data_IF_470595253867
#
_entry.id   IF_470595253867
#
_cell.length_a   1.000
_cell.length_b   1.000
_cell.length_c   1.000
_cell.angle_alpha   90.00
_cell.angle_beta   90.00
_cell.angle_gamma   90.00
#
_symmetry.space_group_name_H-M   'P 1'
#
loop_
_entity.id
_entity.type
_entity.pdbx_description
1 polymer ?
#
# COMPACT_ATOMS: atom_id res chain seq x y z
N UNK A 1 -16.53 47.97 -42.39
CA UNK A 1 -15.86 47.27 -42.81
C UNK A 1 -14.74 46.95 -41.82
N UNK A 2 -14.80 46.60 -40.55
CA UNK A 2 -13.71 46.18 -39.23
C UNK A 2 -14.30 45.64 -38.28
N UNK A 3 -14.90 44.18 -38.46
CA UNK A 3 -15.29 43.33 -37.35
C UNK A 3 -14.90 41.86 -38.02
N UNK A 4 -13.94 41.18 -37.86
CA UNK A 4 -13.52 40.14 -37.98
C UNK A 4 -11.77 39.11 -37.91
N UNK A 5 -11.65 39.85 -36.16
CA UNK A 5 -10.19 39.60 -36.02
C UNK A 5 -10.22 38.82 -34.73
N UNK A 6 -10.77 39.27 -34.15
CA UNK A 6 -11.15 38.58 -32.67
C UNK A 6 -11.41 37.14 -32.16
N UNK A 7 -11.90 36.23 -33.19
CA UNK A 7 -12.61 34.59 -32.71
C UNK A 7 -11.60 33.54 -32.43
N UNK A 8 -10.33 33.70 -33.05
CA UNK A 8 -9.32 32.88 -32.93
C UNK A 8 -8.84 33.15 -31.77
N UNK A 9 -8.09 33.81 -30.75
CA UNK A 9 -7.92 34.45 -29.34
C UNK A 9 -9.05 33.55 -28.52
N UNK A 10 -10.21 34.07 -28.55
CA UNK A 10 -11.24 33.43 -28.01
C UNK A 10 -10.98 31.88 -27.89
N UNK A 11 -11.44 31.40 -28.78
CA UNK A 11 -11.26 29.93 -28.68
C UNK A 11 -10.06 29.16 -28.88
N UNK A 12 -9.27 29.55 -28.69
CA UNK A 12 -7.55 28.59 -28.49
C UNK A 12 -7.48 28.77 -26.56
N UNK A 13 -8.05 30.05 -25.93
CA UNK A 13 -8.49 30.34 -24.57
C UNK A 13 -9.19 29.32 -23.68
N UNK A 14 -10.38 29.68 -24.47
CA UNK A 14 -11.53 28.93 -24.21
C UNK A 14 -11.42 27.15 -24.34
N UNK A 15 -10.63 26.80 -24.89
CA UNK A 15 -10.21 25.29 -25.43
C UNK A 15 -8.65 25.15 -24.33
N UNK A 16 -7.85 25.72 -23.83
CA UNK A 16 -7.01 25.29 -23.11
C UNK A 16 -7.56 25.65 -21.83
N UNK A 17 -8.42 26.52 -21.14
CA UNK A 17 -9.79 26.40 -19.92
C UNK A 17 -10.13 25.24 -19.97
N UNK A 18 -10.89 24.50 -20.84
CA UNK A 18 -12.08 23.60 -20.54
C UNK A 18 -10.81 22.48 -20.41
N UNK A 19 -9.63 21.82 -21.58
CA UNK A 19 -8.66 21.09 -20.93
C UNK A 19 -8.23 20.94 -19.60
N UNK A 20 -7.89 22.35 -18.85
CA UNK A 20 -7.36 22.50 -17.59
C UNK A 20 -8.50 22.22 -16.67
N UNK A 21 -9.42 22.39 -17.33
CA UNK A 21 -10.85 22.33 -15.91
C UNK A 21 -11.59 20.60 -16.24
N UNK A 22 -11.05 20.05 -17.54
CA UNK A 22 -10.92 18.69 -18.10
C UNK A 22 -10.33 17.58 -16.85
N UNK A 23 -9.18 18.36 -16.74
CA UNK A 23 -7.81 17.43 -15.89
C UNK A 23 -8.24 18.05 -14.54
N UNK A 24 -8.52 18.86 -14.12
CA UNK A 24 -8.71 19.21 -12.82
C UNK A 24 -10.13 18.38 -12.51
N UNK A 25 -11.58 17.97 -13.34
CA UNK A 25 -12.09 17.21 -13.24
C UNK A 25 -12.13 15.71 -13.24
N UNK A 26 -10.92 15.20 -14.05
CA UNK A 26 -10.43 14.15 -13.84
C UNK A 26 -9.71 13.61 -13.02
N UNK A 27 -9.29 14.41 -12.28
CA UNK A 27 -8.76 14.68 -10.62
C UNK A 27 -9.43 14.43 -9.71
N UNK A 28 -10.77 14.59 -9.36
CA UNK A 28 -11.70 14.34 -8.82
C UNK A 28 -12.36 13.46 -8.76
N UNK A 29 -12.53 12.33 -9.69
CA UNK A 29 -13.36 10.91 -10.65
C UNK A 29 -12.47 10.22 -10.41
N UNK A 30 -11.26 9.73 -9.52
CA UNK A 30 -10.38 8.75 -8.96
C UNK A 30 -11.31 7.77 -8.40
N UNK A 31 -11.65 6.33 -8.65
CA UNK A 31 -12.72 5.63 -8.22
C UNK A 31 -11.62 5.44 -7.02
N UNK A 32 -12.44 5.29 -5.38
CA UNK A 32 -11.75 5.25 -4.44
C UNK A 32 -12.19 4.22 -3.57
N UNK A 33 -13.41 3.19 -4.34
CA UNK A 33 -14.10 2.10 -3.63
C UNK A 33 -14.09 0.74 -4.00
N UNK A 34 -13.34 -0.16 -3.77
CA UNK A 34 -13.00 -1.43 -4.77
C UNK A 34 -13.75 -2.90 -3.38
N UNK A 35 -14.51 -3.50 -4.33
CA UNK A 35 -14.44 -5.05 -3.68
C UNK A 35 -13.25 -5.58 -3.40
N UNK A 36 -12.58 -5.56 -4.21
CA UNK A 36 -11.26 -6.80 -3.65
C UNK A 36 -10.00 -6.08 -3.92
N UNK A 37 -8.54 -6.53 -3.42
CA UNK A 37 -7.38 -5.86 -3.77
C UNK A 37 -7.23 -6.18 -5.74
N UNK A 38 -7.50 -7.47 -6.02
CA UNK A 38 -7.23 -7.35 -7.29
C UNK A 38 -8.26 -6.46 -8.28
N UNK A 39 -9.51 -5.85 -7.79
CA UNK A 39 -9.95 -4.61 -8.32
C UNK A 39 -8.96 -3.86 -8.32
N UNK A 40 -8.68 -3.25 -7.29
CA UNK A 40 -7.81 -2.15 -7.12
C UNK A 40 -6.45 -2.15 -7.74
N UNK A 41 -5.75 -3.35 -8.26
CA UNK A 41 -4.56 -3.58 -9.10
C UNK A 41 -4.92 -3.22 -10.77
N UNK A 42 -6.43 -4.08 -10.76
CA UNK A 42 -7.03 -3.50 -12.49
C UNK A 42 -7.59 -2.47 -12.80
N UNK A 43 -7.48 -1.33 -11.64
CA UNK A 43 -7.75 -0.17 -12.13
C UNK A 43 -7.03 0.38 -11.86
N UNK A 44 -5.91 0.95 -10.93
CA UNK A 44 -4.40 1.40 -10.74
C UNK A 44 -3.47 1.16 -12.10
N UNK A 45 -3.41 0.09 -12.25
CA UNK A 45 -2.45 -0.35 -13.21
C UNK A 45 -2.36 0.71 -14.43
N UNK A 46 -3.72 0.27 -15.43
CA UNK A 46 -3.53 1.04 -16.57
C UNK A 46 -3.54 2.44 -16.36
N UNK A 47 -3.93 2.88 -15.23
CA UNK A 47 -4.05 4.29 -14.71
C UNK A 47 -2.72 5.06 -15.04
N UNK A 48 -2.12 4.25 -14.10
CA UNK A 48 -0.10 4.61 -13.80
C UNK A 48 0.41 4.67 -15.37
N UNK A 49 0.10 3.63 -15.73
CA UNK A 49 0.62 3.30 -17.23
C UNK A 49 0.49 4.99 -18.04
N UNK A 50 -0.59 5.22 -18.18
CA UNK A 50 -1.34 5.99 -18.83
C UNK A 50 -1.52 8.17 -18.51
N UNK A 51 -1.51 7.67 -17.17
CA UNK A 51 -1.78 9.23 -16.74
C UNK A 51 -0.82 9.80 -15.41
N UNK A 52 0.09 8.47 -15.28
CA UNK A 52 1.28 8.63 -14.00
C UNK A 52 2.18 9.65 -14.70
N UNK A 53 2.66 10.12 -13.78
CA UNK A 53 3.86 11.37 -13.60
C UNK A 53 4.80 10.40 -13.85
N UNK A 54 6.23 11.15 -14.09
CA UNK A 54 7.56 10.17 -14.86
C UNK A 54 8.00 10.99 -13.22
N UNK A 55 8.53 9.38 -12.28
CA UNK A 55 9.18 9.71 -11.45
C UNK A 55 10.66 9.02 -10.90
N UNK A 56 11.91 9.73 -11.47
CA UNK A 56 13.13 8.74 -11.68
C UNK A 56 12.64 7.68 -12.68
N UNK A 57 13.16 6.34 -12.13
CA UNK A 57 12.86 5.42 -13.00
C UNK A 57 11.79 4.46 -12.70
N UNK A 58 10.46 5.45 -12.60
CA UNK A 58 9.25 4.76 -12.25
C UNK A 58 7.88 6.04 -13.08
N UNK A 59 6.88 4.93 -13.67
CA UNK A 59 5.33 6.28 -13.35
C UNK A 59 4.93 6.11 -12.27
N UNK A 60 4.17 7.39 -11.75
CA UNK A 60 3.90 7.64 -10.36
C UNK A 60 2.58 8.11 -10.77
N UNK A 61 1.47 7.73 -9.47
CA UNK A 61 0.30 8.71 -9.11
C UNK A 61 0.26 8.87 -7.63
N UNK A 62 0.13 10.60 -6.95
CA UNK A 62 0.34 10.78 -5.73
C UNK A 62 -1.05 11.14 -4.82
N UNK A 63 -0.64 10.62 -3.71
CA UNK A 63 -1.30 10.75 -3.04
C UNK A 63 -2.84 10.01 -2.99
N UNK A 64 -2.56 8.85 -3.51
CA UNK A 64 -3.63 8.35 -3.61
C UNK A 64 -3.67 7.36 -2.34
N UNK A 65 -5.16 7.29 -1.98
CA UNK A 65 -6.30 7.19 -1.17
C UNK A 65 -7.71 5.88 -1.82
N UNK A 66 -7.39 4.54 -0.89
CA UNK A 66 -8.85 3.78 -1.35
C UNK A 66 -9.47 2.84 -0.82
N UNK A 67 -10.19 2.64 -0.52
CA UNK A 67 -11.09 1.38 0.60
C UNK A 67 -10.80 0.04 -0.64
N UNK A 68 -10.86 -1.48 0.24
CA UNK A 68 -10.91 -2.03 -0.12
C UNK A 68 -12.04 -2.97 0.80
N UNK A 69 -13.53 -3.24 0.38
CA UNK A 69 -14.63 -3.48 0.82
C UNK A 69 -14.22 -5.38 1.47
N UNK A 70 -13.69 -6.16 0.76
CA UNK A 70 -13.40 -7.33 1.31
C UNK A 70 -12.33 -8.05 1.31
N UNK A 71 -10.95 -7.29 2.72
CA UNK A 71 -9.85 -7.16 2.38
C UNK A 71 -9.48 -8.86 2.24
N UNK A 72 -10.39 -9.65 3.21
CA UNK A 72 -9.75 -11.56 3.00
C UNK A 72 -9.95 -11.82 1.53
N UNK A 73 -10.40 -11.62 0.37
CA UNK A 73 -10.48 -11.70 -0.49
C UNK A 73 -9.27 -11.09 -1.34
N UNK A 74 -7.81 -11.97 -0.94
CA UNK A 74 -7.16 -10.71 -0.99
C UNK A 74 -5.85 -11.33 -2.15
N UNK A 75 -6.77 -12.23 -3.28
CA UNK A 75 -5.84 -12.40 -4.36
C UNK A 75 -5.78 -11.49 -5.38
N UNK A 76 -5.13 -11.47 -5.86
CA UNK A 76 -4.80 -10.70 -7.33
C UNK A 76 -4.80 -11.32 -8.65
N UNK A 77 -5.83 -11.68 -9.50
CA UNK A 77 -6.85 -12.48 -10.47
C UNK A 77 -6.32 -11.53 -11.39
N UNK A 78 -5.45 -11.15 -11.75
CA UNK A 78 -4.90 -10.33 -13.12
C UNK A 78 -3.99 -11.32 -13.69
N UNK A 79 -4.34 -11.79 -14.87
CA UNK A 79 -3.37 -12.83 -15.95
C UNK A 79 -2.32 -12.39 -15.79
N UNK A 80 -1.75 -11.16 -16.23
CA UNK A 80 -0.87 -10.64 -16.87
C UNK A 80 0.18 -10.38 -15.49
N UNK A 81 -0.27 -9.86 -13.92
CA UNK A 81 0.44 -10.25 -13.43
C UNK A 81 1.19 -11.45 -12.59
N UNK A 82 0.27 -12.91 -12.70
CA UNK A 82 0.92 -13.98 -12.42
C UNK A 82 1.40 -14.08 -11.08
N UNK A 83 0.56 -14.00 -10.38
CA UNK A 83 1.30 -12.92 -8.92
C UNK A 83 0.90 -14.62 -7.45
N UNK A 84 2.37 -14.63 -7.34
CA UNK A 84 2.78 -15.88 -6.24
C UNK A 84 2.09 -15.79 -5.30
N UNK A 85 0.63 -16.72 -5.19
CA UNK A 85 0.11 -16.41 -3.67
C UNK A 85 0.88 -17.67 -2.67
N UNK A 86 1.96 -18.05 -3.37
CA UNK A 86 2.42 -19.10 -2.18
C UNK A 86 3.91 -18.33 -1.23
N UNK A 87 4.39 -17.47 -2.27
CA UNK A 87 4.99 -16.64 -2.05
C UNK A 87 4.79 -15.12 -1.08
N UNK A 88 3.33 -14.92 -1.11
CA UNK A 88 2.43 -13.65 0.03
C UNK A 88 2.43 -14.61 1.51
N UNK A 89 2.41 -15.93 0.99
CA UNK A 89 2.05 -16.56 2.33
C UNK A 89 3.39 -16.72 3.49
N UNK A 90 4.50 -17.24 2.42
CA UNK A 90 5.61 -17.67 2.67
C UNK A 90 6.20 -16.46 3.63
N UNK A 91 6.26 -14.71 3.04
CA UNK A 91 6.31 -14.06 3.48
C UNK A 91 5.52 -13.06 4.88
N UNK A 92 4.45 -13.59 5.10
CA UNK A 92 3.26 -13.80 5.88
C UNK A 92 3.68 -14.16 7.12
N UNK A 93 3.75 -15.49 6.62
CA UNK A 93 4.86 -16.57 7.96
C UNK A 93 5.83 -15.86 8.46
N UNK A 94 6.35 -15.37 7.23
CA UNK A 94 8.12 -14.44 7.76
C UNK A 94 7.76 -13.59 9.15
N UNK A 95 6.69 -12.32 8.71
CA UNK A 95 6.07 -11.44 9.64
C UNK A 95 5.37 -11.59 10.68
N UNK A 96 4.84 -13.29 10.74
CA UNK A 96 4.33 -13.76 11.89
C UNK A 96 5.62 -13.92 12.98
N UNK A 97 6.95 -14.52 12.51
CA UNK A 97 7.40 -14.82 13.25
C UNK A 97 8.50 -13.86 14.30
N UNK A 98 7.85 -12.45 13.37
CA UNK A 98 8.80 -11.71 14.12
C UNK A 98 10.82 -11.22 14.18
N UNK A 99 10.81 -12.42 13.38
CA UNK A 99 12.10 -12.17 12.96
C UNK A 99 12.59 -11.56 11.64
N UNK A 100 13.63 -10.18 11.63
CA UNK A 100 14.20 -10.03 10.58
C UNK A 100 15.08 -10.52 9.64
N UNK A 101 15.27 -11.74 10.30
CA UNK A 101 16.82 -12.36 9.38
C UNK A 101 16.10 -13.34 8.25
N UNK A 102 16.90 -12.47 6.98
CA UNK A 102 16.39 -13.43 5.77
C UNK A 102 16.37 -14.68 5.54
N UNK A 103 17.13 -15.73 6.50
CA UNK A 103 17.02 -17.01 6.47
C UNK A 103 15.93 -17.87 6.78
N UNK A 104 15.38 -16.56 8.06
CA UNK A 104 13.89 -17.37 8.47
C UNK A 104 13.12 -17.37 6.83
N UNK A 105 12.80 -16.90 6.33
CA UNK A 105 12.15 -16.76 4.97
C UNK A 105 12.65 -17.71 4.11
N UNK A 106 14.11 -17.90 3.96
CA UNK A 106 13.89 -18.81 3.15
C UNK A 106 13.96 -20.34 3.70
N UNK A 107 14.02 -20.64 5.08
CA UNK A 107 13.40 -21.66 5.70
C UNK A 107 11.71 -21.95 5.06
N UNK A 108 11.42 -21.11 5.45
CA UNK A 108 9.33 -20.90 5.16
C UNK A 108 9.43 -21.15 3.52
N UNK A 109 10.24 -20.54 2.83
CA UNK A 109 9.80 -20.45 0.84
C UNK A 109 10.39 -21.76 0.21
N UNK A 110 11.60 -22.09 1.01
CA UNK A 110 12.51 -23.03 0.42
C UNK A 110 13.73 -21.70 -0.31
N UNK A 111 13.76 -20.79 -0.48
CA UNK A 111 14.68 -19.87 -0.70
C UNK A 111 14.70 -18.51 -0.26
N UNK A 112 15.84 -17.27 -0.30
CA UNK A 112 15.69 -16.22 -0.23
C UNK A 112 15.39 -15.45 -1.34
N UNK A 113 14.34 -14.56 -1.73
CA UNK A 113 14.32 -14.08 -2.79
C UNK A 113 15.71 -12.76 -2.81
N UNK A 114 15.83 -12.97 -4.86
CA UNK A 114 16.78 -11.60 -4.65
C UNK A 114 16.71 -10.51 -4.13
N UNK A 115 15.76 -9.90 -3.79
CA UNK A 115 15.11 -8.13 -3.51
C UNK A 115 15.62 -8.46 -2.09
N UNK A 116 15.37 -9.40 -1.31
CA UNK A 116 15.69 -9.49 0.39
C UNK A 116 17.33 -9.33 0.03
N UNK A 117 17.79 -10.63 -0.47
CA UNK A 117 19.42 -10.60 -0.36
C UNK A 117 19.82 -8.96 -0.68
N UNK A 118 19.56 -8.64 -1.25
CA UNK A 118 19.91 -7.05 -1.82
C UNK A 118 19.63 -5.97 -0.83
N UNK A 119 18.58 -6.47 0.37
CA UNK A 119 18.08 -4.88 1.22
C UNK A 119 18.73 -5.16 2.55
N UNK A 120 19.21 -6.46 3.12
CA UNK A 120 20.18 -7.09 4.18
C UNK A 120 21.06 -6.44 4.57
N UNK A 121 21.47 -5.92 6.04
CA UNK A 121 21.93 -4.94 6.50
C UNK A 121 23.52 -6.12 6.66
N UNK A 122 24.39 -6.14 7.60
CA UNK A 122 25.85 -6.94 8.20
C UNK A 122 25.35 -8.09 8.70
N UNK A 123 24.18 -7.99 9.30
CA UNK A 123 23.68 -9.19 10.37
C UNK A 123 22.56 -9.77 9.81
N UNK A 124 22.56 -9.57 8.29
CA UNK A 124 21.45 -10.64 7.61
C UNK A 124 19.99 -10.30 7.89
N UNK A 125 20.23 -9.34 8.43
CA UNK A 125 18.46 -8.91 8.39
C UNK A 125 18.11 -7.59 7.85
N UNK A 126 16.91 -7.69 7.78
CA UNK A 126 15.55 -6.46 6.82
C UNK A 126 15.26 -5.88 7.96
N UNK A 127 15.05 -4.54 8.44
CA UNK A 127 14.79 -3.73 9.48
C UNK A 127 13.19 -3.51 8.78
N UNK A 128 12.80 -3.27 7.49
CA UNK A 128 11.98 -2.67 7.25
C UNK A 128 10.77 -4.33 6.80
N UNK A 129 11.06 -5.30 7.65
CA UNK A 129 10.25 -6.32 8.14
C UNK A 129 9.09 -5.94 8.91
N UNK A 130 8.01 -6.49 8.21
CA UNK A 130 6.99 -5.50 8.96
C UNK A 130 6.35 -6.68 10.25
N UNK A 131 6.88 -7.20 10.21
CA UNK A 131 6.87 -8.36 11.17
C UNK A 131 6.85 -7.78 12.55
N UNK A 132 8.48 -7.57 12.02
CA UNK A 132 9.25 -7.19 13.28
C UNK A 132 9.25 -5.90 13.78
N UNK A 133 8.61 -5.06 12.56
CA UNK A 133 8.07 -3.66 13.18
C UNK A 133 7.14 -3.54 13.99
N UNK A 134 5.79 -4.42 13.85
CA UNK A 134 4.47 -4.26 14.64
C UNK A 134 4.90 -5.06 15.45
N UNK A 135 5.58 -6.51 16.05
CA UNK A 135 5.94 -6.30 17.33
C UNK A 135 6.73 -5.61 18.32
N UNK A 136 7.84 -4.85 17.74
CA UNK A 136 8.65 -4.00 18.67
C UNK A 136 8.12 -3.77 19.63
N UNK A 137 8.35 -3.18 20.88
CA UNK A 137 7.96 -2.17 21.95
C UNK A 137 6.52 -3.08 22.22
N UNK A 138 6.24 -3.88 22.27
CA UNK A 138 4.65 -4.82 22.41
C UNK A 138 3.46 -3.96 22.04
N UNK A 139 3.69 -3.15 20.11
CA UNK A 139 2.94 -2.12 19.78
C UNK A 139 1.42 -3.54 19.50
N UNK A 140 1.11 -4.56 19.07
CA UNK A 140 0.10 -5.02 18.35
C UNK A 140 -0.76 -5.45 19.99
N UNK A 141 0.30 -5.86 21.03
CA UNK A 141 -0.50 -6.56 22.04
C UNK A 141 -0.99 -4.89 22.91
N UNK A 142 -0.47 -4.27 22.64
CA UNK A 142 -1.17 -2.41 22.94
C UNK A 142 -2.01 -1.85 22.34
N UNK A 143 -2.63 -2.44 20.85
CA UNK A 143 -3.54 -2.46 20.20
C UNK A 143 -4.65 -3.14 20.36
N UNK A 144 -4.39 -4.49 20.34
CA UNK A 144 -5.23 -5.89 20.66
C UNK A 144 -6.15 -5.23 22.29
N UNK A 145 -5.33 -4.22 22.88
CA UNK A 145 -5.69 -4.40 24.37
C UNK A 145 -6.63 -3.10 24.63
N UNK A 146 -6.13 -2.20 23.87
CA UNK A 146 -6.76 -0.72 23.69
C UNK A 146 -8.75 -1.16 23.24
N UNK A 147 -8.18 -1.54 22.28
CA UNK A 147 -9.58 -2.29 21.25
C UNK A 147 -10.66 -2.90 22.22
N UNK A 148 -10.46 -3.93 22.86
CA UNK A 148 -10.92 -4.77 23.49
C UNK A 148 -11.15 -3.51 24.97
N UNK A 149 -10.19 -2.98 25.78
CA UNK A 149 -10.99 -2.26 26.78
C UNK A 149 -11.79 -1.05 26.01
N UNK A 150 -11.55 -0.27 25.16
CA UNK A 150 -12.74 0.48 24.60
C UNK A 150 -12.90 0.65 23.11
N UNK A 151 -13.90 -0.07 22.62
CA UNK A 151 -14.07 -0.22 20.87
C UNK A 151 -13.98 1.29 20.04
N UNK A 152 -14.03 2.44 20.57
CA UNK A 152 -13.93 3.88 20.44
C UNK A 152 -12.74 4.62 20.76
N UNK A 153 -11.85 3.71 21.33
CA UNK A 153 -10.32 4.13 21.13
C UNK A 153 -9.95 4.92 19.71
N UNK A 154 -8.93 5.70 19.70
CA UNK A 154 -7.94 6.20 18.78
C UNK A 154 -6.76 6.00 19.10
N UNK A 155 -6.69 5.28 19.85
CA UNK A 155 -4.94 5.11 19.61
C UNK A 155 -4.51 3.55 19.63
N UNK A 156 -5.71 2.85 19.14
CA UNK A 156 -5.27 1.62 18.39
C UNK A 156 -4.47 1.74 16.76
N UNK A 157 -2.92 2.51 17.13
CA UNK A 157 -2.17 2.44 15.77
C UNK A 157 -0.78 1.91 16.11
N UNK A 158 -0.52 1.31 15.39
CA UNK A 158 1.27 0.67 15.02
C UNK A 158 2.13 1.41 14.34
N UNK A 159 3.04 1.78 14.84
CA UNK A 159 3.68 2.85 14.02
C UNK A 159 5.20 2.20 13.67
N UNK A 160 5.28 2.32 12.21
CA UNK A 160 6.31 1.46 11.68
C UNK A 160 7.19 2.11 11.52
N UNK A 161 7.72 3.40 11.00
CA UNK A 161 8.02 4.55 10.88
C UNK A 161 8.71 4.99 11.94
N UNK A 162 10.11 4.91 12.73
CA UNK A 162 10.52 5.54 13.53
C UNK A 162 11.82 6.24 13.16
N UNK A 163 11.74 7.72 13.06
CA UNK A 163 12.81 8.58 12.70
C UNK A 163 14.40 8.47 13.26
N UNK A 164 13.97 8.01 14.85
CA UNK A 164 15.42 7.75 15.29
C UNK A 164 16.19 6.18 14.53
N UNK A 165 15.44 5.43 13.91
CA UNK A 165 16.01 4.13 13.88
C UNK A 165 16.16 4.29 12.28
N UNK A 166 15.07 4.74 11.44
CA UNK A 166 15.32 4.94 10.39
C UNK A 166 16.66 5.94 9.53
N UNK A 167 17.62 6.49 10.89
CA UNK A 167 18.70 7.31 10.14
C UNK A 167 19.93 5.88 10.11
N UNK A 168 19.63 5.30 11.03
CA UNK A 168 20.79 3.89 11.11
C UNK A 168 20.29 2.70 9.85
N UNK A 169 19.08 3.17 9.35
CA UNK A 169 18.94 1.65 8.37
C UNK A 169 20.09 2.06 7.27
N UNK A 170 20.89 1.03 6.62
CA UNK A 170 21.68 1.12 5.25
C UNK A 170 21.29 0.90 4.38
N UNK A 171 20.46 -0.11 4.06
CA UNK A 171 19.82 -0.46 2.85
C UNK A 171 18.66 -0.41 2.36
N UNK A 172 17.47 -0.45 3.53
CA UNK A 172 16.16 -0.66 3.18
C UNK A 172 15.19 0.43 4.25
N UNK A 173 14.29 0.76 4.01
CA UNK A 173 13.32 1.85 5.53
C UNK A 173 12.00 1.04 4.74
N UNK A 174 11.40 1.28 6.05
CA UNK A 174 10.18 0.53 5.74
C UNK A 174 9.46 1.78 4.50
N UNK A 175 8.48 1.04 3.56
CA UNK A 175 7.70 1.95 2.70
C UNK A 175 5.92 2.25 3.87
N UNK A 176 5.98 1.61 4.69
CA UNK A 176 4.63 1.84 5.37
C UNK A 176 5.01 2.98 6.94
N UNK A 177 4.21 3.74 6.78
CA UNK A 177 4.34 4.94 7.67
C UNK A 177 3.88 3.93 9.13
N UNK A 178 2.52 3.89 9.00
CA UNK A 178 1.60 3.26 10.14
C UNK A 178 0.68 2.48 10.10
N UNK A 179 -0.37 2.07 10.90
CA UNK A 179 -1.25 0.85 10.63
C UNK A 179 -2.34 1.34 11.54
N UNK A 180 -3.30 2.04 11.36
CA UNK A 180 -4.53 2.75 12.18
C UNK A 180 -5.60 1.03 12.61
N UNK A 181 -6.50 1.06 13.52
CA UNK A 181 -7.12 -0.22 13.68
C UNK A 181 -8.51 1.30 14.16
N UNK A 182 -10.17 0.82 14.01
CA UNK A 182 -11.05 1.60 14.04
C UNK A 182 -12.21 0.60 14.28
N UNK A 183 -12.91 0.46 15.24
CA UNK A 183 -13.54 -0.24 15.43
C UNK A 183 -15.04 0.41 15.28
N UNK A 184 -16.22 0.47 13.86
CA UNK A 184 -17.23 0.69 13.37
C UNK A 184 -17.95 -0.04 13.23
N UNK A 185 -19.22 -0.08 14.14
CA UNK A 185 -20.47 -1.08 13.78
C UNK A 185 -20.21 -2.67 13.57
N UNK A 186 -19.33 -2.62 15.13
CA UNK A 186 -18.56 -4.07 15.26
C UNK A 186 -18.01 -4.51 14.67
N UNK A 187 -17.76 -4.08 13.36
CA UNK A 187 -16.24 -4.03 12.41
C UNK A 187 -15.22 -3.49 12.72
N UNK A 188 -13.99 -4.53 12.64
CA UNK A 188 -12.46 -3.77 12.65
C UNK A 188 -12.34 -3.33 11.24
N UNK A 189 -12.30 -1.91 11.52
CA UNK A 189 -11.58 -1.04 10.00
C UNK A 189 -9.67 -0.96 10.05
N UNK A 190 -9.18 -1.54 9.08
CA UNK A 190 -7.83 -0.93 8.85
C UNK A 190 -7.66 0.40 8.19
N UNK A 191 -6.55 1.28 8.20
CA UNK A 191 -6.08 1.89 7.26
C UNK A 191 -4.20 1.68 7.45
N UNK A 192 -3.95 1.58 6.48
CA UNK A 192 -2.34 1.47 6.19
C UNK A 192 -1.65 2.84 5.28
N UNK A 193 -0.88 3.74 5.98
CA UNK A 193 -0.45 4.88 5.23
C UNK A 193 1.22 4.49 4.92
N UNK A 194 1.27 4.73 3.34
CA UNK A 194 2.71 4.33 2.58
C UNK A 194 2.98 5.57 2.23
N UNK A 195 4.73 5.63 2.24
CA UNK A 195 5.46 6.98 1.86
C UNK A 195 5.50 6.35 0.17
N UNK A 196 5.79 5.35 -0.08
CA UNK A 196 5.77 4.56 -1.60
C UNK A 196 5.27 3.30 -1.80
N UNK A 197 4.31 3.16 -2.33
CA UNK A 197 4.06 1.62 -2.70
C UNK A 197 4.24 1.17 -4.29
N UNK A 198 5.09 0.60 -4.77
CA UNK A 198 5.10 -0.44 -6.15
C UNK A 198 3.92 -1.48 -6.02
N UNK A 199 2.97 -0.87 -7.19
CA UNK A 199 1.63 -2.01 -7.56
C UNK A 199 1.76 -3.16 -8.19
N UNK A 200 3.19 -3.27 -8.57
CA UNK A 200 3.19 -4.62 -9.28
C UNK A 200 3.98 -5.41 -8.09
N UNK A 201 5.24 -4.99 -7.62
CA UNK A 201 6.14 -5.97 -6.85
C UNK A 201 5.37 -5.72 -4.86
N UNK A 202 5.27 -4.49 -4.69
CA UNK A 202 4.46 -4.38 -3.55
C UNK A 202 3.41 -4.54 -3.30
N UNK A 203 2.34 -3.65 -3.30
CA UNK A 203 0.85 -3.72 -3.28
C UNK A 203 0.51 -5.01 -3.42
N UNK A 204 0.87 -5.82 -4.45
CA UNK A 204 0.01 -7.23 -4.67
C UNK A 204 0.63 -7.80 -2.94
N UNK A 205 1.77 -8.15 -2.72
CA UNK A 205 1.79 -8.75 -1.74
C UNK A 205 1.70 -8.06 -0.29
N UNK A 206 2.17 -6.09 0.19
CA UNK A 206 1.47 -5.75 0.81
C UNK A 206 0.50 -6.00 1.41
N UNK A 207 -0.86 -5.86 0.65
CA UNK A 207 -2.00 -5.64 0.52
C UNK A 207 -2.73 -7.22 1.54
N UNK A 208 -1.80 -8.04 0.85
CA UNK A 208 -1.86 -9.82 1.58
C UNK A 208 -1.82 -9.94 2.59
N UNK A 209 -0.88 -9.35 3.37
CA UNK A 209 0.25 -9.05 4.25
C UNK A 209 -0.43 -8.33 5.72
N UNK A 210 -0.71 -7.50 5.20
CA UNK A 210 -1.81 -6.64 5.95
C UNK A 210 -3.57 -6.79 5.86
N UNK A 211 -3.58 -7.26 5.04
CA UNK A 211 -5.19 -8.55 5.39
C UNK A 211 -5.07 -9.49 6.44
N UNK A 212 -4.13 -9.75 6.27
CA UNK A 212 -4.11 -11.05 7.39
C UNK A 212 -3.39 -10.55 8.66
N UNK A 213 -3.02 -9.36 8.75
CA UNK A 213 -2.91 -8.40 10.01
C UNK A 213 -4.04 -8.42 10.76
N UNK A 214 -5.23 -7.83 9.87
CA UNK A 214 -6.29 -7.23 9.98
C UNK A 214 -7.26 -8.53 10.30
N UNK A 215 -7.05 -9.71 10.25
CA UNK A 215 -7.44 -10.48 10.64
C UNK A 215 -7.33 -11.39 11.58
N UNK A 216 -5.71 -10.99 12.02
CA UNK A 216 -5.13 -11.83 13.36
C UNK A 216 -5.95 -10.82 14.51
N UNK A 217 -5.74 -9.21 14.44
CA UNK A 217 -6.51 -8.20 15.36
C UNK A 217 -7.40 -8.55 15.67
N UNK A 218 -8.51 -8.61 14.09
CA UNK A 218 -9.96 -9.33 14.53
C UNK A 218 -10.19 -10.49 15.65
N UNK A 219 -9.41 -11.52 14.83
CA UNK A 219 -9.56 -12.97 15.98
C UNK A 219 -8.83 -12.60 17.76
N UNK A 220 -7.85 -11.72 17.92
CA UNK A 220 -7.70 -11.32 18.88
C UNK A 220 -8.76 -10.45 20.08
N UNK A 221 -9.42 -9.35 18.96
CA UNK A 221 -10.31 -8.79 20.03
C UNK A 221 -11.85 -9.15 19.55
N UNK A 222 -11.85 -10.13 19.04
CA UNK A 222 -13.80 -10.60 18.72
C UNK A 222 -14.38 -9.68 17.61
N UNK A 223 -13.89 -8.98 17.16
CA UNK A 223 -14.96 -7.66 16.12
C UNK A 223 -14.41 -8.55 14.67
N UNK A 224 -15.40 -8.51 14.38
CA UNK A 224 -16.14 -8.93 12.79
C UNK A 224 -15.21 -8.02 11.91
N UNK A 225 -14.69 -8.68 10.52
CA UNK A 225 -13.94 -8.07 9.46
C UNK A 225 -14.66 -7.04 8.81
N UNK A 226 -13.91 -5.27 8.73
CA UNK A 226 -14.65 -4.73 8.23
C UNK A 226 -13.60 -4.44 7.17
N UNK A 227 -13.40 -2.78 6.56
CA UNK A 227 -12.69 -2.29 5.32
C UNK A 227 -11.40 -2.26 5.87
N UNK A 228 -10.83 -2.36 4.59
CA UNK A 228 -9.34 -1.82 4.52
C UNK A 228 -9.11 -0.47 3.77
N UNK A 229 -7.98 0.33 4.31
CA UNK A 229 -8.30 1.68 3.65
C UNK A 229 -6.83 1.56 3.16
N UNK A 230 -6.39 1.61 2.33
CA UNK A 230 -4.97 1.76 1.30
C UNK A 230 -4.49 3.29 0.95
N UNK A 231 -3.44 3.41 1.90
CA UNK A 231 -2.53 5.01 1.18
C UNK A 231 -1.80 4.90 0.65
N UNK A 232 -1.52 5.67 -0.87
CA UNK A 232 0.11 5.52 -0.69
C UNK A 232 0.84 7.15 -0.99
N UNK A 233 1.47 7.48 -0.44
CA UNK A 233 1.93 9.00 -0.84
C UNK A 233 2.73 8.78 -2.75
N UNK A 234 3.22 7.78 -2.92
CA UNK A 234 3.93 7.58 -4.24
C UNK A 234 3.25 6.30 -4.94
N UNK A 235 1.88 6.21 -5.44
CA UNK A 235 1.76 4.55 -6.18
C UNK A 235 2.22 4.29 -7.16
N UNK A 236 3.26 3.59 -7.73
CA UNK A 236 3.81 3.67 -8.80
C UNK A 236 3.85 2.29 -9.27
N UNK A 237 4.42 2.67 -10.91
CA UNK A 237 5.25 1.19 -11.55
C UNK A 237 6.49 1.50 -11.82
N UNK A 238 7.58 0.45 -12.08
CA UNK A 238 8.86 0.45 -12.79
C UNK A 238 8.65 0.50 -14.01
N UNK A 239 9.84 1.14 -14.50
CA UNK A 239 9.75 1.07 -16.01
C UNK A 239 9.47 0.01 -16.56
N UNK A 240 10.16 -1.22 -16.20
CA UNK A 240 10.54 -2.13 -16.82
C UNK A 240 9.17 -2.97 -17.01
N UNK A 241 8.14 -2.41 -15.86
CA UNK A 241 6.62 -3.03 -16.22
C UNK A 241 5.59 -2.22 -16.94
N UNK A 242 6.17 -1.39 -17.51
CA UNK A 242 5.13 -0.35 -18.48
C UNK A 242 5.45 -0.49 -20.03
N UNK A 243 6.95 -1.07 -20.06
CA UNK A 243 7.62 -0.82 -21.44
C UNK A 243 7.39 -2.32 -22.05
N UNK A 244 6.79 -3.51 -21.54
CA UNK A 244 6.71 -4.93 -21.64
C UNK A 244 5.43 -5.14 -22.70
#
# INVERSE_FOLDING_TARGET
>A
LTVLKNDHHLNTTVISLTKKYLNYINFIMIKTKFETASDAFNYFFPLIMWDGIKFDNTMALFNIGFYIKKPLDNSILADHRKWNKEYAEAEWQWYLSGDPNVDKLGEIYGKVPEIWQRMVDSNNEVRSNYGWQWERNHQLDYVVAKLKDNPNTRHATVSIYDGKEHSTYAKDTPCTYAVQFTVLNNKLNMSVVMRSNDLWYGFCNDQYCFSKLQELVSKRTGYEIGTYYHFAHNLHLYNDKITG
#
